data_IF_803697061760
#
_entry.id   IF_803697061760
#
_cell.length_a   1.000
_cell.length_b   1.000
_cell.length_c   1.000
_cell.angle_alpha   90.00
_cell.angle_beta   90.00
_cell.angle_gamma   90.00
#
_symmetry.space_group_name_H-M   'P 1'
#
loop_
_entity.id
_entity.type
_entity.pdbx_description
1 polymer ?
#
# COMPACT_ATOMS: atom_id res chain seq x y z
N UNK A 1 4.09 20.83 -19.71
CA UNK A 1 2.72 21.17 -20.13
C UNK A 1 1.89 20.70 -18.69
N UNK A 2 1.35 21.74 -17.84
CA UNK A 2 0.55 21.27 -17.05
C UNK A 2 -0.96 20.92 -17.52
N UNK A 3 -1.42 19.59 -16.71
CA UNK A 3 -2.92 19.71 -17.17
C UNK A 3 -3.03 19.81 -15.92
N UNK A 4 -3.88 20.39 -15.76
CA UNK A 4 -4.60 20.55 -13.78
C UNK A 4 -5.87 20.65 -14.60
N UNK A 5 -6.32 19.21 -14.01
CA UNK A 5 -7.77 18.43 -14.06
C UNK A 5 -8.72 18.80 -13.11
N UNK A 6 -9.55 19.60 -13.83
CA UNK A 6 -10.64 20.25 -12.92
C UNK A 6 -11.68 19.54 -13.79
N UNK A 7 -13.00 18.94 -13.04
CA UNK A 7 -13.78 18.49 -13.25
C UNK A 7 -14.68 19.48 -14.00
N UNK A 8 -14.67 19.53 -15.09
CA UNK A 8 -15.67 20.74 -15.96
C UNK A 8 -16.68 20.01 -15.84
N UNK A 9 -18.14 20.20 -15.66
CA UNK A 9 -19.30 20.75 -16.14
C UNK A 9 -19.58 21.63 -17.22
N UNK A 10 -19.65 21.54 -18.12
CA UNK A 10 -19.63 22.41 -18.89
C UNK A 10 -21.53 23.04 -19.26
N UNK A 11 -21.65 23.86 -18.22
CA UNK A 11 -23.08 24.58 -18.68
C UNK A 11 -22.05 25.90 -19.52
N UNK A 12 -23.20 25.92 -20.74
CA UNK A 12 -23.28 27.39 -21.14
C UNK A 12 -23.80 27.85 -20.85
N UNK A 13 -23.19 29.50 -20.69
CA UNK A 13 -23.80 30.87 -19.84
C UNK A 13 -24.45 31.49 -20.57
N UNK A 14 -25.54 31.91 -20.83
CA UNK A 14 -26.45 32.89 -21.38
C UNK A 14 -25.77 34.42 -20.30
N UNK A 15 -25.27 35.02 -20.76
CA UNK A 15 -24.99 36.74 -20.01
C UNK A 15 -26.13 37.38 -19.91
N UNK A 16 -26.46 37.66 -18.80
CA UNK A 16 -27.49 39.18 -18.12
C UNK A 16 -26.47 39.57 -17.07
N UNK A 17 -25.91 40.15 -17.68
CA UNK A 17 -25.32 41.55 -16.37
C UNK A 17 -26.33 41.97 -15.36
N UNK A 18 -26.51 41.19 -14.19
CA UNK A 18 -26.65 41.58 -13.24
C UNK A 18 -26.01 42.28 -12.42
N UNK A 19 -25.56 43.60 -10.87
CA UNK A 19 -25.03 43.61 -10.24
C UNK A 19 -24.71 42.10 -9.63
N UNK A 20 -23.12 41.78 -9.85
CA UNK A 20 -23.35 40.37 -8.69
C UNK A 20 -22.91 41.43 -7.43
N UNK A 21 -23.40 40.99 -5.98
CA UNK A 21 -23.18 41.23 -4.86
C UNK A 21 -22.09 39.77 -4.98
N UNK A 22 -20.90 40.06 -4.81
CA UNK A 22 -19.68 38.49 -4.47
C UNK A 22 -20.58 37.80 -3.65
N UNK A 23 -20.92 36.95 -4.03
CA UNK A 23 -21.13 35.76 -3.21
C UNK A 23 -19.81 35.25 -2.25
N UNK A 24 -19.91 35.13 -1.33
CA UNK A 24 -18.66 34.44 -0.76
C UNK A 24 -18.65 33.04 -0.95
N UNK A 25 -17.69 32.45 -1.41
CA UNK A 25 -17.14 31.66 -1.63
C UNK A 25 -17.46 30.29 -0.56
N UNK A 26 -18.30 29.07 -1.33
CA UNK A 26 -18.75 28.32 -0.35
C UNK A 26 -17.59 27.67 0.25
N UNK A 27 -17.88 27.25 1.53
CA UNK A 27 -16.92 26.41 2.33
C UNK A 27 -17.21 25.52 3.41
N UNK A 28 -16.54 24.58 3.41
CA UNK A 28 -16.65 24.00 4.68
C UNK A 28 -15.50 23.13 5.56
N UNK A 29 -15.41 22.66 6.22
CA UNK A 29 -14.73 22.56 7.19
C UNK A 29 -14.72 20.92 7.62
N UNK A 30 -14.36 20.25 7.55
CA UNK A 30 -14.47 19.14 8.59
C UNK A 30 -13.57 18.44 9.39
N UNK A 31 -13.86 17.60 10.64
CA UNK A 31 -12.85 17.26 11.73
C UNK A 31 -11.55 16.62 11.13
N UNK A 32 -10.93 17.03 11.19
CA UNK A 32 -9.41 16.47 10.53
C UNK A 32 -8.99 14.74 10.90
N UNK A 33 -9.83 14.10 12.41
CA UNK A 33 -9.77 12.69 12.50
C UNK A 33 -10.05 12.18 13.78
N UNK A 34 -10.98 11.44 13.36
CA UNK A 34 -12.28 10.82 14.42
C UNK A 34 -11.31 9.66 14.29
N UNK A 35 -11.44 9.27 15.83
CA UNK A 35 -10.81 7.47 16.33
C UNK A 35 -11.60 6.52 16.87
N UNK A 36 -12.14 5.50 16.41
CA UNK A 36 -12.95 4.46 17.42
C UNK A 36 -12.41 2.97 17.08
N UNK A 37 -13.07 2.44 18.23
CA UNK A 37 -12.32 1.02 18.48
C UNK A 37 -13.62 0.22 16.96
N UNK A 38 -12.94 -0.52 17.05
CA UNK A 38 -13.77 -1.58 15.80
C UNK A 38 -15.34 -2.23 16.58
N UNK A 39 -15.87 -2.17 15.31
CA UNK A 39 -17.54 -2.21 15.54
C UNK A 39 -18.16 -0.91 16.16
N UNK A 40 -17.89 -0.12 16.94
CA UNK A 40 -17.92 1.22 17.34
C UNK A 40 -18.16 1.97 16.22
N UNK A 41 -19.81 2.69 16.65
CA UNK A 41 -19.88 3.98 15.56
C UNK A 41 -19.11 5.22 15.58
N UNK A 42 -18.44 6.29 14.51
CA UNK A 42 -17.71 7.37 13.94
C UNK A 42 -18.95 8.23 13.95
N UNK A 43 -18.92 9.27 14.65
CA UNK A 43 -19.79 10.60 14.28
C UNK A 43 -18.64 11.29 13.14
N UNK A 44 -19.19 11.39 12.46
CA UNK A 44 -18.35 12.67 10.91
C UNK A 44 -18.72 13.85 10.72
N UNK A 45 -17.84 14.93 11.79
CA UNK A 45 -18.59 15.97 12.02
C UNK A 45 -18.08 17.43 10.85
N UNK A 46 -18.87 18.03 10.21
CA UNK A 46 -18.43 19.41 9.57
C UNK A 46 -19.26 20.48 9.51
N UNK A 47 -18.70 21.48 9.39
CA UNK A 47 -19.28 22.69 9.11
C UNK A 47 -19.24 23.72 8.07
N UNK A 48 -20.05 24.06 7.80
CA UNK A 48 -20.59 24.93 6.66
C UNK A 48 -20.29 26.42 6.98
N UNK A 49 -19.18 26.85 6.64
CA UNK A 49 -19.27 28.61 7.27
C UNK A 49 -19.81 29.78 5.98
N UNK A 50 -19.45 29.57 4.84
CA UNK A 50 -19.71 30.55 3.81
C UNK A 50 -20.93 29.98 2.66
N UNK A 51 -20.96 30.41 1.36
CA UNK A 51 -22.22 30.12 0.69
C UNK A 51 -23.70 30.76 0.77
N UNK A 52 -24.53 29.96 -0.49
CA UNK A 52 -25.94 30.88 -0.16
C UNK A 52 -26.64 28.92 0.13
N UNK A 53 -27.40 29.48 1.47
CA UNK A 53 -28.20 28.62 1.96
C UNK A 53 -29.85 28.47 0.64
N UNK A 54 -30.02 26.96 0.51
CA UNK A 54 -29.71 25.80 1.40
C UNK A 54 -28.87 25.50 0.92
N UNK A 55 -28.00 24.57 1.90
CA UNK A 55 -26.85 23.28 1.56
C UNK A 55 -27.39 22.07 1.39
N UNK A 56 -26.36 20.79 0.82
CA UNK A 56 -26.84 19.78 0.30
C UNK A 56 -25.28 19.72 0.64
N UNK A 57 -24.87 18.21 1.85
CA UNK A 57 -23.96 17.98 1.96
C UNK A 57 -23.92 16.21 2.08
N UNK A 58 -22.97 15.71 0.69
CA UNK A 58 -22.35 14.51 0.43
C UNK A 58 -21.35 13.91 0.84
N UNK A 59 -22.06 13.00 1.89
CA UNK A 59 -20.79 12.11 2.41
C UNK A 59 -20.46 10.71 1.60
N UNK A 60 -18.88 10.72 1.45
CA UNK A 60 -18.84 9.31 0.28
C UNK A 60 -17.58 8.93 1.36
N UNK A 61 -17.25 7.42 1.29
CA UNK A 61 -15.95 7.07 1.41
C UNK A 61 -14.96 7.41 0.70
N UNK A 62 -13.77 6.48 0.94
CA UNK A 62 -12.54 6.98 0.32
C UNK A 62 -12.43 5.97 -1.54
N UNK A 63 -13.44 5.43 -1.91
CA UNK A 63 -13.96 5.12 -3.17
C UNK A 63 -15.18 5.92 -3.49
N UNK A 64 -15.27 7.08 -2.94
CA UNK A 64 -16.18 7.71 -3.57
C UNK A 64 -17.62 7.03 -3.29
N UNK A 65 -18.14 6.34 -2.69
CA UNK A 65 -19.46 5.89 -2.71
C UNK A 65 -19.91 6.59 -1.91
N UNK A 66 -21.31 7.02 -2.43
CA UNK A 66 -22.21 8.14 -1.19
C UNK A 66 -22.81 6.55 -0.47
N UNK A 67 -22.66 7.42 1.25
CA UNK A 67 -23.01 6.99 2.34
C UNK A 67 -24.35 7.66 2.76
N UNK A 68 -24.41 8.91 1.94
CA UNK A 68 -25.56 9.50 2.55
C UNK A 68 -25.70 11.12 2.09
N UNK A 69 -26.83 11.82 2.47
CA UNK A 69 -26.70 13.12 2.47
C UNK A 69 -27.02 13.82 3.66
N UNK A 70 -27.04 14.93 3.54
CA UNK A 70 -27.35 15.85 5.22
C UNK A 70 -27.86 17.25 4.49
N UNK A 71 -28.71 18.21 4.86
CA UNK A 71 -29.28 19.20 4.14
C UNK A 71 -29.14 19.95 5.69
N UNK A 72 -28.72 21.43 4.86
CA UNK A 72 -28.82 22.65 6.09
C UNK A 72 -29.38 24.00 5.25
N UNK A 73 -30.59 24.50 6.26
CA UNK A 73 -31.11 25.82 6.03
C UNK A 73 -30.37 27.30 5.63
N UNK A 74 -29.36 27.00 6.72
CA UNK A 74 -28.49 27.68 6.96
C UNK A 74 -26.97 27.55 7.12
N UNK A 75 -25.86 28.41 7.09
CA UNK A 75 -24.63 27.68 7.39
C UNK A 75 -24.50 27.32 8.95
N UNK A 76 -24.18 26.48 9.02
CA UNK A 76 -24.01 25.50 10.77
C UNK A 76 -23.47 23.91 10.26
N UNK A 77 -23.48 23.40 11.54
CA UNK A 77 -22.62 21.97 11.47
C UNK A 77 -23.79 20.98 11.33
N UNK A 78 -22.55 20.11 10.88
CA UNK A 78 -23.74 19.08 10.04
C UNK A 78 -22.91 17.76 10.82
N UNK A 79 -23.60 16.64 11.07
CA UNK A 79 -23.16 15.19 11.65
C UNK A 79 -23.33 13.69 10.72
N UNK A 80 -22.22 13.22 10.42
CA UNK A 80 -22.90 11.49 9.62
C UNK A 80 -22.57 10.50 10.61
N UNK A 81 -23.21 9.61 10.66
CA UNK A 81 -22.87 8.66 11.29
C UNK A 81 -22.04 7.00 10.41
N UNK A 82 -20.94 6.65 10.57
CA UNK A 82 -20.85 5.72 9.96
C UNK A 82 -20.56 4.75 11.12
N UNK A 83 -20.21 3.29 10.26
CA UNK A 83 -19.52 1.88 11.24
C UNK A 83 -18.28 1.43 10.49
N UNK A 84 -17.47 2.23 10.64
CA UNK A 84 -16.18 1.74 9.89
C UNK A 84 -15.54 0.48 10.23
N UNK A 85 -15.06 -0.43 9.44
CA UNK A 85 -14.46 -1.60 9.64
C UNK A 85 -12.84 -1.78 9.46
N UNK A 86 -12.27 -0.44 8.77
CA UNK A 86 -11.12 -0.49 8.55
C UNK A 86 -10.90 1.19 8.65
N UNK A 87 -9.45 1.55 8.49
CA UNK A 87 -9.25 2.89 8.46
C UNK A 87 -9.36 3.67 7.30
N UNK A 88 -9.61 4.78 7.04
CA UNK A 88 -10.06 5.27 5.61
C UNK A 88 -10.49 7.07 5.87
N UNK A 89 -10.47 7.40 4.73
CA UNK A 89 -10.91 8.95 4.55
C UNK A 89 -12.19 8.95 4.37
N UNK A 90 -13.12 9.81 4.80
CA UNK A 90 -14.38 10.16 4.37
C UNK A 90 -14.54 11.37 4.10
N UNK A 91 -15.13 11.94 2.97
CA UNK A 91 -14.93 13.13 2.01
C UNK A 91 -16.79 13.71 2.76
N UNK A 92 -16.38 15.16 3.44
CA UNK A 92 -17.96 15.90 2.88
C UNK A 92 -17.83 16.73 1.58
N UNK A 93 -18.57 16.49 0.51
CA UNK A 93 -18.84 17.50 -0.31
C UNK A 93 -20.51 18.37 0.12
N UNK A 94 -20.12 19.60 0.04
CA UNK A 94 -21.03 20.60 0.35
C UNK A 94 -21.46 21.22 -0.96
N UNK A 95 -22.68 21.33 -1.56
CA UNK A 95 -23.23 21.93 -2.99
C UNK A 95 -24.14 23.03 -2.28
N UNK A 96 -24.43 24.50 -2.69
CA UNK A 96 -24.81 25.67 -2.05
C UNK A 96 -26.35 25.30 -3.38
N UNK A 97 -27.08 26.69 -2.97
CA UNK A 97 -28.57 27.22 -3.82
C UNK A 97 -27.89 27.44 -5.41
N UNK A 98 -26.41 27.93 -5.48
CA UNK A 98 -25.91 28.36 -6.50
C UNK A 98 -25.50 27.49 -7.36
N UNK A 99 -25.27 26.48 -6.50
CA UNK A 99 -24.55 25.24 -7.29
C UNK A 99 -23.12 25.29 -7.07
N UNK A 100 -22.56 25.80 -6.41
CA UNK A 100 -21.12 25.80 -6.19
C UNK A 100 -20.86 24.65 -5.21
N UNK A 101 -19.84 24.19 -4.95
CA UNK A 101 -19.13 23.09 -4.07
C UNK A 101 -17.92 23.48 -3.60
N UNK A 102 -17.50 22.64 -2.95
CA UNK A 102 -16.47 22.88 -1.41
C UNK A 102 -16.77 21.27 -1.05
N UNK A 103 -15.42 20.68 -0.95
CA UNK A 103 -14.84 19.34 -0.11
C UNK A 103 -13.88 19.44 0.62
N UNK A 104 -14.56 18.71 2.06
CA UNK A 104 -13.13 18.30 3.04
C UNK A 104 -13.10 17.20 3.58
N UNK A 105 -11.90 16.77 3.86
CA UNK A 105 -11.75 15.57 4.32
C UNK A 105 -12.08 15.13 6.01
N UNK A 106 -12.54 13.83 6.12
CA UNK A 106 -12.82 13.52 7.54
C UNK A 106 -11.82 12.44 7.69
N UNK A 107 -10.44 11.77 8.79
CA UNK A 107 -9.91 10.64 8.71
C UNK A 107 -10.23 9.93 9.63
N UNK A 108 -10.55 8.74 9.10
CA UNK A 108 -10.94 7.79 10.62
C UNK A 108 -9.92 6.58 10.94
N UNK A 109 -9.95 6.34 12.22
CA UNK A 109 -9.37 5.34 12.22
C UNK A 109 -9.83 4.23 12.97
N UNK A 110 -9.66 3.35 12.43
CA UNK A 110 -10.15 2.30 13.37
C UNK A 110 -9.48 1.55 14.65
N UNK A 111 -9.39 1.07 16.04
CA UNK A 111 -8.40 0.30 16.52
C UNK A 111 -9.06 -0.76 16.98
N UNK A 112 -8.20 -1.90 16.98
CA UNK A 112 -8.38 -3.08 17.53
C UNK A 112 -8.64 -3.89 16.20
N UNK A 113 -8.32 -3.53 15.08
CA UNK A 113 -8.74 -4.00 13.85
C UNK A 113 -7.12 -4.45 12.96
N UNK A 114 -7.40 -5.61 12.73
CA UNK A 114 -6.17 -6.05 11.58
C UNK A 114 -5.83 -6.67 9.67
N UNK A 115 -7.17 -5.25 9.63
CA UNK A 115 -6.90 -5.87 8.26
C UNK A 115 -6.28 -5.29 7.28
N UNK A 116 -5.54 -6.56 6.73
CA UNK A 116 -4.64 -6.26 5.28
C UNK A 116 -4.85 -4.65 4.80
N UNK A 117 -3.40 -4.27 4.04
CA UNK A 117 -3.30 -2.81 3.43
C UNK A 117 -3.75 -3.88 1.97
N UNK A 118 -4.31 -3.97 0.99
CA UNK A 118 -4.98 -3.87 -0.26
C UNK A 118 -4.59 -3.14 -1.33
N UNK A 119 -4.93 -1.92 -0.63
CA UNK A 119 -4.85 -0.79 -1.69
C UNK A 119 -6.48 -0.39 -1.97
N UNK A 120 -7.12 -1.52 -2.82
CA UNK A 120 -8.57 -1.46 -2.93
C UNK A 120 -9.64 -0.84 -2.41
N UNK A 121 -9.12 -0.15 -1.04
CA UNK A 121 -9.98 0.51 -0.90
C UNK A 121 -10.02 2.38 -1.37
N UNK A 122 -8.92 2.69 -2.14
CA UNK A 122 -8.35 3.70 -2.68
C UNK A 122 -8.95 3.92 -4.15
N UNK A 123 -9.80 4.98 -4.11
CA UNK A 123 -10.22 5.60 -5.49
C UNK A 123 -8.79 5.90 -6.17
N UNK A 124 -8.88 5.89 -7.73
CA UNK A 124 -7.78 6.15 -8.75
C UNK A 124 -8.82 6.01 -9.99
N UNK A 125 -9.11 6.72 -11.04
CA UNK A 125 -9.30 6.95 -12.02
C UNK A 125 -8.68 5.47 -13.08
N UNK A 126 -9.13 4.69 -14.17
CA UNK A 126 -8.27 3.86 -14.90
C UNK A 126 -7.34 4.45 -15.86
N UNK A 127 -6.32 3.63 -15.36
CA UNK A 127 -4.23 3.85 -15.55
C UNK A 127 -4.16 5.04 -14.99
N UNK A 128 -4.38 5.31 -13.33
CA UNK A 128 -3.82 6.46 -12.69
C UNK A 128 -3.05 6.39 -11.45
N UNK A 129 -2.64 7.43 -11.10
CA UNK A 129 -1.24 7.14 -9.92
C UNK A 129 -2.03 8.51 -9.31
N UNK A 130 -1.92 8.38 -7.30
CA UNK A 130 -1.81 9.93 -6.74
C UNK A 130 -0.88 9.19 -5.74
N UNK A 131 0.12 10.84 -5.88
CA UNK A 131 1.56 10.62 -5.24
C UNK A 131 1.93 11.96 -4.11
N UNK A 132 0.27 12.42 -3.97
CA UNK A 132 0.40 13.52 -2.93
C UNK A 132 0.24 14.67 -4.06
N UNK A 133 -0.27 15.88 -3.38
CA UNK A 133 -0.55 16.40 -2.03
C UNK A 133 -1.65 15.85 -1.37
N UNK A 134 -1.00 15.24 0.19
CA UNK A 134 -2.47 15.10 1.33
C UNK A 134 -2.47 16.32 1.96
N UNK A 135 -3.60 17.20 1.58
CA UNK A 135 -3.70 18.28 2.27
C UNK A 135 -4.44 18.33 3.84
N UNK A 136 -4.72 17.10 4.27
CA UNK A 136 -4.58 17.00 5.61
C UNK A 136 -3.48 16.98 5.82
N UNK A 137 -2.02 16.94 5.71
CA UNK A 137 -0.50 16.19 6.35
C UNK A 137 -0.87 17.67 6.58
N UNK A 138 0.74 18.17 7.18
CA UNK A 138 1.64 18.93 8.11
C UNK A 138 2.09 19.46 6.89
N UNK A 139 2.21 20.67 6.91
CA UNK A 139 3.03 21.96 6.59
C UNK A 139 3.84 21.61 6.54
N UNK A 140 5.29 21.57 5.77
CA UNK A 140 7.24 21.47 6.51
C UNK A 140 7.47 22.42 4.96
N UNK A 141 8.91 22.34 5.67
CA UNK A 141 10.00 23.14 4.88
C UNK A 141 10.43 21.74 4.56
N UNK A 142 11.32 21.51 3.31
CA UNK A 142 12.59 20.50 2.65
C UNK A 142 13.74 21.08 3.22
N UNK A 143 14.81 20.50 2.67
CA UNK A 143 16.09 20.84 3.14
C UNK A 143 16.52 21.30 1.97
N UNK A 144 15.86 21.88 1.18
CA UNK A 144 16.52 23.26 0.29
C UNK A 144 15.75 23.94 -0.09
N UNK A 145 14.78 24.00 1.25
CA UNK A 145 14.22 25.31 1.86
C UNK A 145 12.61 25.34 0.72
N UNK A 146 12.16 24.63 0.42
CA UNK A 146 11.03 23.53 -1.06
C UNK A 146 9.73 23.94 0.67
N UNK A 147 8.25 24.26 0.21
CA UNK A 147 7.35 24.66 0.86
C UNK A 147 6.55 22.96 0.24
N UNK A 148 6.52 21.74 1.70
CA UNK A 148 6.16 20.68 1.69
C UNK A 148 4.91 20.35 2.63
N UNK A 149 3.98 19.39 2.30
CA UNK A 149 3.33 18.48 2.96
C UNK A 149 3.38 17.30 3.22
N UNK A 150 3.41 16.85 5.05
CA UNK A 150 3.75 15.34 4.89
C UNK A 150 3.09 15.46 5.56
N UNK A 151 2.65 14.33 4.69
CA UNK A 151 0.78 13.57 4.93
C UNK A 151 1.28 11.74 4.33
N UNK A 152 -0.15 11.27 4.55
CA UNK A 152 -0.12 9.93 4.38
C UNK A 152 -1.96 9.03 3.78
N UNK A 153 -1.43 8.38 3.09
CA UNK A 153 -2.83 7.51 3.21
C UNK A 153 -3.49 6.47 3.89
N UNK A 154 -4.25 5.59 3.55
CA UNK A 154 -4.94 4.84 5.10
C UNK A 154 -5.30 3.52 3.84
N UNK A 155 -4.59 2.56 4.20
CA UNK A 155 -5.74 1.23 3.90
C UNK A 155 -5.50 0.13 4.57
N UNK A 156 -6.46 -0.40 5.15
CA UNK A 156 -6.29 -1.27 6.46
C UNK A 156 -6.17 -1.00 7.44
N UNK A 157 -5.38 -1.54 8.23
CA UNK A 157 -4.84 -0.88 9.13
C UNK A 157 -3.94 0.11 9.47
N UNK A 158 -3.51 0.16 8.27
CA UNK A 158 -1.91 0.80 8.08
C UNK A 158 -2.00 2.33 7.24
N UNK A 159 -1.08 3.36 7.60
CA UNK A 159 -0.87 4.49 7.57
C UNK A 159 0.25 4.28 6.22
N UNK A 160 0.24 4.50 5.64
CA UNK A 160 1.22 4.89 4.24
C UNK A 160 2.23 6.42 4.33
N UNK A 161 3.15 7.03 4.58
CA UNK A 161 3.68 8.17 4.49
C UNK A 161 3.75 8.90 3.29
N UNK A 162 3.53 9.83 3.26
CA UNK A 162 4.12 11.00 1.81
C UNK A 162 4.40 12.11 2.34
N UNK A 163 5.35 12.68 1.76
CA UNK A 163 5.68 13.38 1.74
C UNK A 163 6.09 14.19 0.04
N UNK A 164 5.34 15.67 -0.28
CA UNK A 164 4.68 15.87 -1.13
C UNK A 164 5.62 17.50 -1.45
N UNK A 165 6.46 17.84 -2.44
CA UNK A 165 6.95 19.34 -2.34
C UNK A 165 5.91 19.96 -3.20
N UNK A 166 5.56 20.72 -2.38
CA UNK A 166 4.69 22.13 -3.27
C UNK A 166 5.50 23.04 -4.71
N UNK A 167 6.61 23.26 -4.16
CA UNK A 167 7.55 24.28 -4.55
C UNK A 167 8.51 22.76 -5.63
N UNK A 168 8.57 21.80 -5.87
CA UNK A 168 9.15 20.67 -7.12
C UNK A 168 8.28 19.82 -7.70
N UNK A 169 7.03 19.81 -7.00
CA UNK A 169 6.18 18.68 -7.32
C UNK A 169 6.85 17.57 -7.69
N UNK A 170 7.47 16.80 -6.00
CA UNK A 170 8.02 16.30 -6.38
C UNK A 170 7.75 15.32 -5.03
N UNK A 171 8.01 14.14 -4.51
CA UNK A 171 7.29 13.42 -3.74
C UNK A 171 8.45 12.44 -2.72
N UNK A 172 7.89 12.06 -2.17
CA UNK A 172 9.00 10.82 -1.52
C UNK A 172 7.94 9.61 -0.26
N UNK A 173 8.59 8.57 -0.05
CA UNK A 173 7.43 7.86 0.76
C UNK A 173 6.93 6.68 0.21
N UNK A 174 5.26 6.69 0.25
CA UNK A 174 4.19 5.98 -0.93
C UNK A 174 3.33 7.23 -1.83
N UNK A 175 3.31 6.51 -2.81
CA UNK A 175 2.03 6.70 -3.79
C UNK A 175 1.64 5.54 -3.86
N UNK A 176 0.03 5.22 -4.65
CA UNK A 176 -0.50 4.31 -5.22
C UNK A 176 -1.03 4.57 -6.32
N UNK A 177 -0.99 3.37 -7.14
CA UNK A 177 -1.28 3.73 -8.71
C UNK A 177 -2.12 2.24 -9.01
N UNK A 178 -3.16 2.54 -10.29
CA UNK A 178 -3.70 1.42 -10.58
C UNK A 178 -3.13 1.25 -12.56
N UNK A 179 -1.96 1.26 -12.45
CA UNK A 179 -1.52 1.37 -13.75
C UNK A 179 -0.99 -0.14 -14.16
N UNK A 180 -1.45 -0.96 -15.34
CA UNK A 180 -1.14 -1.60 -16.39
C UNK A 180 -0.05 -1.56 -17.02
N UNK A 181 0.53 -0.16 -16.92
CA UNK A 181 1.90 -0.07 -18.10
C UNK A 181 2.77 -0.89 -17.71
N UNK A 182 3.92 -1.26 -18.51
CA UNK A 182 4.97 -2.39 -17.65
C UNK A 182 6.19 -1.43 -17.58
N UNK A 183 6.73 -0.81 -18.48
CA UNK A 183 7.53 0.12 -18.89
C UNK A 183 7.58 1.07 -18.10
N UNK A 184 9.04 1.69 -18.53
CA UNK A 184 9.23 2.61 -18.16
C UNK A 184 9.88 4.07 -19.42
N UNK A 185 9.26 4.71 -19.88
CA UNK A 185 9.78 4.85 -21.38
C UNK A 185 9.95 6.45 -20.92
N UNK A 186 9.28 7.21 -19.92
CA UNK A 186 9.97 8.67 -19.52
C UNK A 186 9.36 8.48 -17.86
N UNK A 187 9.52 9.75 -17.35
CA UNK A 187 9.66 9.78 -15.82
C UNK A 187 7.92 9.81 -15.04
N UNK A 188 6.66 9.84 -15.89
CA UNK A 188 5.76 10.16 -15.70
C UNK A 188 5.35 8.61 -15.74
N UNK A 189 5.82 7.70 -16.17
CA UNK A 189 5.94 6.07 -15.73
C UNK A 189 6.77 5.86 -14.59
N UNK A 190 7.00 6.70 -13.49
CA UNK A 190 7.95 6.16 -12.15
C UNK A 190 6.59 5.19 -11.37
N UNK A 191 5.74 5.29 -11.68
CA UNK A 191 4.77 4.59 -10.98
C UNK A 191 3.99 3.27 -11.50
N UNK A 192 4.81 2.87 -12.81
CA UNK A 192 4.53 1.46 -13.08
C UNK A 192 5.16 0.74 -12.69
N UNK A 193 4.72 -0.41 -12.09
CA UNK A 193 5.70 -1.93 -12.30
C UNK A 193 5.59 -2.72 -13.44
N UNK A 194 6.62 -3.82 -12.99
CA UNK A 194 7.18 -4.80 -14.05
C UNK A 194 6.48 -5.72 -14.92
N UNK A 195 4.97 -5.85 -14.03
CA UNK A 195 4.06 -7.31 -14.53
C UNK A 195 2.51 -6.22 -14.99
N UNK A 196 2.40 -4.69 -13.98
CA UNK A 196 1.53 -4.32 -14.24
C UNK A 196 0.21 -4.56 -13.15
N UNK A 197 -0.76 -3.61 -12.44
CA UNK A 197 -1.72 -3.94 -11.52
C UNK A 197 -0.76 -4.42 -10.17
N UNK A 198 -1.90 -4.69 -9.48
CA UNK A 198 -1.51 -5.24 -8.16
C UNK A 198 -1.37 -6.58 -8.35
N UNK A 199 -1.02 -7.00 -6.75
CA UNK A 199 -0.80 -8.83 -6.35
C UNK A 199 -1.98 -9.37 -6.72
N UNK A 200 -2.95 -9.69 -7.34
CA UNK A 200 -3.99 -10.19 -7.68
C UNK A 200 -5.13 -9.20 -7.53
N UNK A 201 -4.73 -7.89 -7.64
CA UNK A 201 -5.35 -7.02 -7.41
C UNK A 201 -5.36 -5.70 -8.48
N UNK A 202 -6.22 -4.44 -8.61
CA UNK A 202 -5.99 -3.70 -9.23
C UNK A 202 -4.59 -2.38 -8.83
N UNK A 203 -4.85 -1.98 -7.65
CA UNK A 203 -4.05 -1.37 -6.81
C UNK A 203 -2.97 -1.47 -6.43
N UNK A 204 -1.90 -0.95 -6.15
CA UNK A 204 -1.15 -1.71 -5.49
C UNK A 204 -0.02 0.30 -5.20
N UNK A 205 0.68 0.27 -3.87
CA UNK A 205 1.78 1.57 -3.59
C UNK A 205 2.82 1.32 -4.14
N UNK A 206 3.50 2.24 -4.30
CA UNK A 206 4.61 2.87 -5.14
C UNK A 206 5.77 3.86 -4.30
N UNK A 207 6.42 2.41 -3.55
CA UNK A 207 7.76 3.35 -2.52
C UNK A 207 8.62 4.22 -3.17
N UNK A 208 9.24 5.33 -2.88
CA UNK A 208 10.20 6.17 -3.29
C UNK A 208 11.28 6.52 -2.50
N UNK A 209 12.54 6.63 -2.09
CA UNK A 209 13.38 7.16 -1.58
C UNK A 209 13.38 6.43 0.21
N UNK A 210 12.70 6.80 1.07
CA UNK A 210 12.48 6.53 2.23
C UNK A 210 11.12 6.89 2.77
N UNK A 211 10.24 6.18 3.72
CA UNK A 211 9.00 6.19 4.19
C UNK A 211 8.50 4.79 5.22
N UNK A 212 7.47 5.75 5.85
CA UNK A 212 7.19 4.70 6.62
C UNK A 212 5.43 3.95 6.84
N UNK A 213 5.41 2.58 6.94
CA UNK A 213 3.99 2.32 7.10
C UNK A 213 4.06 2.06 8.61
N UNK A 214 3.17 3.08 9.01
CA UNK A 214 2.23 3.39 10.39
C UNK A 214 1.35 1.66 10.76
N UNK A 215 1.36 1.73 12.05
CA UNK A 215 -0.16 1.05 12.21
C UNK A 215 -0.69 1.55 13.45
N UNK A 216 -1.56 2.99 13.00
CA UNK A 216 -2.64 3.41 13.73
C UNK A 216 -4.25 2.64 14.45
N UNK A 217 -4.30 1.54 13.42
CA UNK A 217 -5.13 0.62 14.19
C UNK A 217 -4.47 -0.44 15.36
N UNK A 218 -2.83 0.08 15.84
CA UNK A 218 -2.80 -0.90 16.86
C UNK A 218 -1.45 0.01 17.40
N UNK A 219 -1.99 1.07 18.26
CA UNK A 219 -1.06 2.16 18.48
C UNK A 219 0.42 1.71 19.71
N UNK A 220 -0.26 0.39 20.52
CA UNK A 220 0.86 -0.17 21.11
C UNK A 220 1.73 -1.47 20.52
N UNK A 221 1.51 -1.35 19.32
CA UNK A 221 1.98 -2.22 18.35
C UNK A 221 1.33 -3.32 17.87
N UNK A 222 1.99 -4.05 16.86
CA UNK A 222 1.00 -5.37 16.52
C UNK A 222 2.23 -6.21 15.78
N UNK A 223 2.15 -7.83 15.57
CA UNK A 223 2.80 -8.29 14.56
C UNK A 223 2.56 -8.27 13.23
N UNK A 224 3.06 -7.58 12.37
CA UNK A 224 3.24 -7.70 10.85
C UNK A 224 4.07 -8.99 10.20
N UNK A 225 2.89 -9.80 9.64
CA UNK A 225 3.14 -11.04 8.83
C UNK A 225 4.72 -11.24 7.32
N UNK A 226 3.69 -9.67 6.64
CA UNK A 226 4.89 -9.36 5.32
C UNK A 226 4.10 -8.84 4.68
N UNK A 227 4.74 -8.38 3.31
CA UNK A 227 4.36 -7.91 2.35
C UNK A 227 4.41 -8.82 1.16
N UNK A 228 3.65 -8.43 -0.21
CA UNK A 228 4.07 -8.87 -1.32
C UNK A 228 5.17 -7.19 -1.64
N UNK A 229 5.68 -7.81 -2.58
CA UNK A 229 7.46 -6.58 -3.42
C UNK A 229 7.36 -7.28 -4.69
N UNK A 230 7.56 -5.99 -5.47
CA UNK A 230 8.43 -5.93 -6.99
C UNK A 230 9.01 -4.65 -7.29
N UNK A 231 10.07 -4.96 -8.42
CA UNK A 231 10.50 -3.93 -8.56
C UNK A 231 9.52 -2.86 -9.47
N UNK A 232 9.92 -1.44 -9.45
CA UNK A 232 9.84 -1.10 -10.37
C UNK A 232 9.45 -0.99 -11.91
N UNK A 233 9.13 -0.38 -12.76
CA UNK A 233 9.48 -0.52 -14.00
C UNK A 233 10.99 0.46 -14.32
N UNK A 234 10.55 1.24 -13.27
CA UNK A 234 12.24 2.36 -13.59
C UNK A 234 13.57 1.80 -12.69
N UNK A 235 13.18 1.15 -11.62
CA UNK A 235 14.64 0.43 -11.43
C UNK A 235 15.08 -0.39 -12.21
N UNK A 236 13.68 -1.48 -12.91
CA UNK A 236 14.04 -2.90 -13.21
C UNK A 236 14.81 -1.79 -14.83
N UNK A 237 14.36 -1.27 -15.37
CA UNK A 237 15.00 -0.74 -16.36
C UNK A 237 16.52 0.02 -16.40
N UNK A 238 16.86 0.61 -15.12
CA UNK A 238 18.40 0.88 -14.94
C UNK A 238 18.68 -0.57 -14.94
N UNK A 239 18.35 -1.11 -13.79
CA UNK A 239 19.08 -2.69 -13.89
C UNK A 239 19.50 -3.20 -14.48
N UNK A 240 19.12 -3.56 -16.08
CA UNK A 240 18.75 -4.24 -16.85
C UNK A 240 19.73 -3.04 -17.99
N UNK A 241 19.91 -1.96 -18.54
CA UNK A 241 20.22 -0.93 -19.40
C UNK A 241 21.09 0.09 -19.19
N UNK A 242 21.01 0.58 -17.74
CA UNK A 242 21.77 2.12 -17.04
C UNK A 242 20.90 2.98 -17.59
N UNK A 243 21.40 4.21 -17.05
CA UNK A 243 20.77 5.94 -17.35
C UNK A 243 21.82 6.63 -17.40
N UNK A 244 21.69 7.74 -17.35
CA UNK A 244 22.33 9.02 -17.14
C UNK A 244 23.30 8.80 -15.76
N UNK A 245 22.61 8.57 -14.70
CA UNK A 245 23.28 8.35 -13.68
C UNK A 245 23.79 7.00 -12.91
N UNK A 246 23.16 6.12 -13.35
CA UNK A 246 23.63 4.92 -12.97
C UNK A 246 23.82 3.73 -13.95
N UNK A 247 24.67 3.03 -13.76
CA UNK A 247 25.44 1.86 -14.24
C UNK A 247 24.20 0.68 -14.75
N UNK A 248 24.50 -0.23 -15.86
CA UNK A 248 23.65 -1.51 -15.85
C UNK A 248 24.32 -1.93 -15.59
N UNK A 249 23.70 -2.80 -14.72
CA UNK A 249 24.01 -3.73 -13.64
C UNK A 249 24.81 -5.37 -14.17
N UNK A 250 25.96 -5.30 -13.41
CA UNK A 250 27.12 -6.17 -13.95
C UNK A 250 27.53 -7.47 -12.92
N UNK A 251 28.25 -8.09 -12.74
CA UNK A 251 28.71 -9.17 -11.84
C UNK A 251 29.18 -8.40 -10.39
N UNK A 252 28.81 -8.57 -9.57
CA UNK A 252 29.32 -7.97 -8.32
C UNK A 252 28.22 -6.91 -7.91
N UNK A 253 27.13 -6.12 -8.83
CA UNK A 253 25.93 -5.32 -8.07
C UNK A 253 24.91 -6.37 -7.53
N UNK A 254 24.23 -5.28 -7.06
CA UNK A 254 23.16 -5.35 -5.88
C UNK A 254 22.08 -4.79 -5.64
N UNK A 255 20.83 -4.60 -5.41
CA UNK A 255 19.89 -4.02 -4.40
C UNK A 255 19.17 -4.60 -3.90
N UNK A 256 18.98 -4.06 -2.38
CA UNK A 256 18.52 -4.17 -1.77
C UNK A 256 17.05 -3.09 -0.97
N UNK A 257 16.34 -3.67 0.31
CA UNK A 257 15.30 -3.04 0.83
C UNK A 257 15.51 -3.13 1.67
N UNK A 258 15.50 -2.41 3.37
CA UNK A 258 15.88 -2.59 4.02
C UNK A 258 14.76 -2.12 5.04
N UNK A 259 13.64 -3.05 5.71
CA UNK A 259 12.24 -2.68 6.23
C UNK A 259 13.25 -2.90 7.79
N UNK A 260 12.90 -1.26 8.34
CA UNK A 260 12.87 -1.23 10.14
C UNK A 260 11.75 -1.14 10.89
N UNK A 261 11.64 -2.37 11.65
CA UNK A 261 10.37 -2.37 12.82
C UNK A 261 10.61 -1.20 13.63
N UNK A 262 9.87 -0.52 13.97
CA UNK A 262 10.19 0.11 15.04
C UNK A 262 9.01 -0.36 16.87
N UNK A 263 9.39 -0.28 17.61
CA UNK A 263 8.61 -0.80 18.70
C UNK A 263 8.54 0.32 19.66
N UNK A 264 7.39 0.32 20.25
CA UNK A 264 7.17 1.45 21.31
C UNK A 264 7.84 1.84 22.28
N UNK A 265 8.75 1.13 22.78
CA UNK A 265 9.85 1.10 23.43
C UNK A 265 11.47 2.04 23.05
N UNK A 266 11.16 2.11 21.51
CA UNK A 266 12.31 2.64 20.68
C UNK A 266 13.21 1.62 20.29
N UNK A 267 13.66 0.30 20.54
CA UNK A 267 13.74 -0.55 19.58
C UNK A 267 13.73 -0.73 17.77
N UNK A 268 14.88 -1.36 17.72
CA UNK A 268 14.40 -1.55 16.12
C UNK A 268 14.90 -2.96 16.04
N UNK A 269 14.43 -3.55 15.04
CA UNK A 269 14.30 -5.13 14.29
C UNK A 269 14.64 -4.30 12.59
N UNK A 270 15.73 -5.35 12.14
CA UNK A 270 15.36 -5.25 10.67
C UNK A 270 15.56 -6.51 9.76
N UNK A 271 14.80 -6.34 8.59
CA UNK A 271 14.58 -7.81 8.00
C UNK A 271 15.25 -7.13 6.48
N UNK A 272 15.99 -7.36 5.56
CA UNK A 272 16.38 -7.15 4.46
C UNK A 272 15.82 -8.07 3.28
N UNK A 273 15.98 -7.36 1.66
CA UNK A 273 15.38 -7.99 1.14
C UNK A 273 15.93 -8.15 -0.58
N UNK A 274 16.78 -8.54 -1.01
CA UNK A 274 17.13 -8.26 -2.05
C UNK A 274 16.60 -8.24 -3.42
N UNK A 275 16.19 -6.67 -3.90
CA UNK A 275 15.23 -6.48 -5.01
C UNK A 275 15.81 -7.24 -6.49
N UNK A 276 17.37 -7.30 -6.55
CA UNK A 276 18.62 -7.77 -7.36
C UNK A 276 19.59 -8.27 -7.11
N UNK A 277 20.04 -9.15 -7.35
CA UNK A 277 21.45 -9.50 -6.84
C UNK A 277 22.11 -10.07 -7.67
N UNK A 278 23.45 -10.15 -8.13
CA UNK A 278 24.27 -9.92 -9.61
C UNK A 278 25.65 -10.80 -8.71
N UNK A 279 25.72 -10.69 -7.45
CA UNK A 279 27.12 -11.18 -6.54
C UNK A 279 27.74 -12.56 -7.45
N UNK A 280 26.85 -13.56 -7.21
CA UNK A 280 26.86 -15.02 -7.47
C UNK A 280 28.26 -14.98 -8.50
N UNK A 281 28.99 -15.80 -8.26
CA UNK A 281 30.16 -16.02 -9.79
C UNK A 281 29.52 -16.94 -11.07
N UNK A 282 28.42 -17.30 -10.83
CA UNK A 282 27.97 -17.69 -11.85
C UNK A 282 26.42 -17.03 -12.32
N UNK A 283 26.84 -16.58 -13.62
CA UNK A 283 25.66 -15.84 -13.85
C UNK A 283 24.07 -16.14 -13.98
N UNK A 284 23.84 -17.77 -13.57
CA UNK A 284 23.14 -18.01 -14.52
C UNK A 284 21.72 -17.95 -12.67
N UNK A 285 23.23 -17.18 -11.34
CA UNK A 285 21.84 -17.27 -10.57
C UNK A 285 21.74 -15.64 -10.33
N UNK A 286 22.20 -14.68 -11.10
CA UNK A 286 21.85 -13.88 -11.36
C UNK A 286 20.56 -13.44 -11.20
N UNK A 287 19.61 -12.07 -10.44
CA UNK A 287 18.38 -11.90 -10.70
C UNK A 287 17.95 -10.47 -10.74
N UNK A 288 17.35 -10.26 -10.78
CA UNK A 288 15.98 -9.20 -10.64
C UNK A 288 14.82 -9.19 -10.70
N UNK A 289 13.91 -8.91 -9.31
CA UNK A 289 12.77 -10.01 -8.77
C UNK A 289 11.26 -9.19 -10.15
N UNK A 290 11.36 -10.52 -11.04
CA UNK A 290 10.21 -9.55 -12.05
C UNK A 290 8.52 -9.80 -11.53
N UNK A 291 8.74 -10.77 -10.84
CA UNK A 291 6.76 -10.87 -10.26
C UNK A 291 7.33 -10.74 -8.74
N UNK A 292 5.87 -10.65 -8.45
CA UNK A 292 5.29 -10.51 -7.39
C UNK A 292 6.02 -11.46 -6.37
N UNK A 293 6.62 -11.33 -5.13
CA UNK A 293 7.71 -12.00 -3.85
C UNK A 293 7.32 -12.18 -2.72
N UNK A 294 6.70 -13.03 -2.06
CA UNK A 294 6.61 -12.86 -0.27
C UNK A 294 8.15 -12.55 0.34
N UNK A 295 7.91 -11.14 1.22
CA UNK A 295 8.93 -10.84 2.01
C UNK A 295 7.89 -11.49 3.60
N UNK A 296 8.54 -11.90 4.27
CA UNK A 296 8.07 -11.98 5.57
C UNK A 296 9.45 -11.34 6.70
N UNK A 297 8.16 -10.19 7.10
CA UNK A 297 8.24 -9.77 8.18
C UNK A 297 8.02 -10.02 9.62
N UNK A 298 7.75 -11.34 9.86
CA UNK A 298 7.52 -11.61 11.24
C UNK A 298 8.73 -11.57 12.23
N UNK A 299 10.36 -11.63 11.71
CA UNK A 299 11.01 -11.26 12.43
C UNK A 299 11.17 -9.80 12.79
N UNK A 300 10.40 -9.08 12.31
CA UNK A 300 10.53 -7.50 13.15
C UNK A 300 9.61 -7.62 14.56
N UNK A 301 8.89 -8.46 14.85
CA UNK A 301 8.03 -8.74 15.98
C UNK A 301 7.39 -7.72 16.17
N UNK A 302 6.98 -7.83 17.79
CA UNK A 302 5.54 -6.53 17.53
C UNK A 302 6.07 -5.09 17.35
N UNK A 303 5.66 -4.59 16.34
CA UNK A 303 6.13 -2.80 16.25
C UNK A 303 4.86 -2.09 15.74
N UNK A 304 5.06 -0.97 16.10
CA UNK A 304 4.25 0.43 16.08
C UNK A 304 4.12 0.78 14.32
N UNK A 305 5.27 0.93 14.14
CA UNK A 305 5.93 1.30 12.20
C UNK A 305 6.88 0.50 11.78
N UNK A 306 6.82 0.60 10.42
CA UNK A 306 7.59 -0.40 9.63
C UNK A 306 8.39 0.83 8.67
N UNK A 307 9.75 1.36 8.33
CA UNK A 307 10.03 2.38 7.52
C UNK A 307 10.95 1.52 7.31
N UNK A 308 11.06 2.00 6.14
CA UNK A 308 11.97 1.35 4.52
C UNK A 308 13.39 2.26 4.43
N UNK A 309 14.77 1.71 4.20
CA UNK A 309 15.62 2.75 3.01
C UNK A 309 16.14 1.18 1.76
N UNK A 310 16.49 2.15 1.08
CA UNK A 310 16.96 1.02 -0.37
C UNK A 310 18.66 1.24 -0.03
N UNK A 311 19.45 0.37 -0.53
CA UNK A 311 20.63 0.20 -0.46
C UNK A 311 21.19 -0.33 -1.65
N UNK A 312 22.26 -0.07 -2.19
CA UNK A 312 23.12 -0.75 -3.34
C UNK A 312 24.09 -0.59 -3.59
N UNK A 313 24.68 -1.73 -4.52
CA UNK A 313 26.65 -1.52 -4.92
C UNK A 313 26.75 -0.37 -5.69
N UNK A 314 25.70 0.00 -6.89
CA UNK A 314 25.88 1.72 -7.41
C UNK A 314 25.63 2.97 -6.70
N UNK A 315 26.28 3.40 -5.92
CA UNK A 315 26.19 4.45 -5.20
C UNK A 315 27.44 5.35 -5.07
N UNK A 316 26.76 6.62 -4.99
CA UNK A 316 27.89 7.79 -5.29
C UNK A 316 28.25 9.11 -4.04
N UNK A 317 28.96 10.31 -4.33
CA UNK A 317 28.43 10.88 -3.54
C UNK A 317 27.45 11.39 -2.98
N UNK A 318 25.98 11.46 -3.88
CA UNK A 318 25.02 11.95 -3.27
C UNK A 318 23.87 10.06 -3.34
N UNK A 319 24.45 9.29 -2.68
CA UNK A 319 23.58 8.40 -2.25
C UNK A 319 23.32 7.13 -3.79
N UNK A 320 22.58 6.46 -3.13
CA UNK A 320 21.98 5.06 -4.58
C UNK A 320 22.37 6.22 -5.60
N UNK A 321 22.93 5.37 -6.59
CA UNK A 321 22.42 6.45 -8.01
C UNK A 321 21.33 5.05 -8.75
N UNK A 322 21.37 3.98 -8.70
CA UNK A 322 20.09 2.90 -9.43
C UNK A 322 19.18 3.88 -8.36
N UNK A 323 17.57 3.63 -9.57
CA UNK A 323 16.47 4.90 -8.75
C UNK A 323 16.05 3.99 -7.87
N UNK A 324 15.50 4.64 -6.28
CA UNK A 324 15.33 3.98 -5.47
C UNK A 324 13.91 3.43 -5.40
N UNK A 325 13.33 2.90 -6.26
CA UNK A 325 11.69 2.79 -6.30
C UNK A 325 11.75 1.46 -6.18
N UNK A 326 10.46 0.68 -5.63
CA UNK A 326 10.13 -0.36 -5.14
C UNK A 326 8.20 -0.29 -5.46
N UNK A 327 7.94 -1.17 -5.89
CA UNK A 327 6.23 -1.45 -5.57
C UNK A 327 5.55 -2.52 -4.42
N UNK A 328 4.69 -2.44 -3.46
CA UNK A 328 3.97 -3.26 -2.43
C UNK A 328 2.70 -3.43 -2.67
N UNK A 329 2.30 -4.62 -2.14
CA UNK A 329 1.02 -4.86 -2.36
C UNK A 329 0.31 -6.10 -1.26
N UNK A 330 -1.02 -6.22 -0.60
CA UNK A 330 -1.47 -7.33 0.45
C UNK A 330 -0.17 -7.38 1.69
N UNK A 331 -0.57 -5.93 2.09
CA UNK A 331 0.84 -6.13 3.92
C UNK A 331 -0.06 -6.54 4.50
N UNK A 332 0.48 -7.69 5.36
CA UNK A 332 -0.18 -8.32 6.45
C UNK A 332 -1.42 -8.73 6.18
N UNK A 333 -1.41 -9.53 4.80
CA UNK A 333 -2.08 -10.91 4.30
C UNK A 333 -1.80 -11.69 5.07
N UNK A 334 -2.60 -13.30 5.18
CA UNK A 334 -1.67 -14.07 5.63
C UNK A 334 -0.71 -14.84 4.35
N UNK A 335 0.61 -15.20 5.38
CA UNK A 335 1.71 -15.52 4.55
C UNK A 335 0.97 -16.86 4.13
N UNK A 336 1.89 -16.68 2.66
CA UNK A 336 1.42 -18.08 1.77
C UNK A 336 1.93 -19.04 2.18
N UNK A 337 1.02 -19.96 1.87
CA UNK A 337 1.91 -21.65 2.30
C UNK A 337 2.46 -22.28 1.61
N UNK A 338 3.42 -21.90 2.54
CA UNK A 338 5.00 -22.76 1.94
C UNK A 338 5.43 -24.09 2.89
N UNK A 339 4.26 -24.78 1.49
CA UNK A 339 4.35 -26.06 1.80
C UNK A 339 3.32 -26.57 3.08
N UNK A 340 3.41 -28.09 2.97
CA UNK A 340 2.35 -28.82 3.66
C UNK A 340 2.15 -28.26 5.31
N UNK A 341 1.23 -27.04 5.71
CA UNK A 341 1.10 -27.09 6.86
C UNK A 341 0.60 -28.08 7.62
N UNK A 342 1.58 -28.34 8.51
CA UNK A 342 1.12 -29.44 9.86
C UNK A 342 0.47 -29.00 10.40
N UNK A 343 -0.72 -28.33 9.91
CA UNK A 343 -2.21 -27.83 10.95
C UNK A 343 -2.85 -29.55 11.31
N UNK A 344 -2.28 -30.09 12.18
CA UNK A 344 -2.86 -31.19 12.64
C UNK A 344 -3.02 -30.47 14.65
N UNK A 345 -4.18 -29.99 14.61
CA UNK A 345 -5.53 -29.62 15.12
C UNK A 345 -5.82 -31.29 15.42
N UNK A 346 -5.62 -32.48 15.83
CA UNK A 346 -6.28 -33.69 15.90
C UNK A 346 -5.50 -34.18 16.24
N UNK A 347 -5.74 -35.27 17.44
CA UNK A 347 -5.14 -36.46 17.86
C UNK A 347 -4.44 -37.52 17.13
N UNK A 348 -3.26 -37.57 17.92
CA UNK A 348 -2.13 -38.31 17.10
C UNK A 348 -2.13 -39.55 16.44
N UNK A 349 -2.32 -39.59 15.48
CA UNK A 349 -2.92 -40.42 14.88
C UNK A 349 -1.23 -41.43 14.38
N UNK A 350 -1.05 -41.92 15.35
CA UNK A 350 -0.16 -43.12 15.34
C UNK A 350 0.57 -43.94 14.34
N UNK A 351 -0.16 -44.16 13.16
CA UNK A 351 0.21 -44.90 11.90
C UNK A 351 0.85 -43.90 11.22
N UNK A 352 2.20 -44.51 10.48
CA UNK A 352 2.94 -43.72 9.76
C UNK A 352 2.39 -44.34 8.17
N UNK A 353 2.07 -42.93 7.68
CA UNK A 353 1.01 -42.77 6.10
C UNK A 353 2.13 -42.70 4.84
N UNK A 354 2.07 -43.15 3.83
CA UNK A 354 2.98 -43.06 2.56
C UNK A 354 2.37 -42.38 1.32
N UNK A 355 2.19 -41.59 0.64
CA UNK A 355 1.42 -40.47 -0.42
C UNK A 355 2.37 -40.47 -1.64
N UNK A 356 1.64 -40.51 -2.67
CA UNK A 356 2.13 -40.14 -3.17
C UNK A 356 2.10 -38.73 -4.01
N UNK A 357 2.88 -37.85 -5.08
CA UNK A 357 2.62 -36.64 -5.64
C UNK A 357 1.34 -36.03 -5.74
N UNK A 358 0.29 -36.26 -6.15
CA UNK A 358 -0.96 -35.86 -6.13
C UNK A 358 -1.89 -35.89 -4.32
N UNK A 359 -0.89 -36.43 -3.55
CA UNK A 359 -1.71 -36.53 -2.50
C UNK A 359 -2.26 -37.60 -1.95
N UNK A 360 -2.37 -38.78 -3.26
CA UNK A 360 -3.14 -39.80 -2.87
C UNK A 360 -2.46 -40.94 -1.77
N UNK A 361 -3.28 -41.57 -0.81
CA UNK A 361 -2.52 -42.46 0.35
C UNK A 361 -2.12 -43.86 -0.23
N UNK A 362 -0.96 -44.03 -0.77
CA UNK A 362 -0.43 -45.01 -0.77
C UNK A 362 -0.19 -46.10 0.18
N UNK A 363 -1.35 -47.74 0.01
CA UNK A 363 -1.55 -48.38 0.82
C UNK A 363 0.06 -49.51 0.52
N UNK A 364 0.90 -49.55 1.74
CA UNK A 364 2.24 -50.54 2.43
C UNK A 364 1.94 -51.23 3.29
N UNK A 365 1.84 -52.70 2.23
CA UNK A 365 1.24 -53.68 3.41
C UNK A 365 3.19 -54.50 3.83
N UNK A 366 2.92 -54.47 4.31
CA UNK A 366 4.40 -55.23 5.09
C UNK A 366 5.56 -54.48 6.26
N UNK A 367 4.92 -53.13 6.59
CA UNK A 367 6.61 -52.84 6.95
C UNK A 367 7.33 -52.48 6.36
N UNK A 368 7.13 -52.41 4.87
CA UNK A 368 8.60 -52.51 3.71
C UNK A 368 8.43 -51.37 2.67
N UNK A 369 9.32 -50.00 3.02
CA UNK A 369 8.61 -48.92 2.02
C UNK A 369 9.18 -49.66 0.59
N UNK A 370 9.42 -50.86 0.07
CA UNK A 370 9.73 -50.91 -1.58
C UNK A 370 8.29 -51.26 -1.79
N UNK A 371 7.92 -50.08 -2.41
CA UNK A 371 6.57 -49.79 -2.90
C UNK A 371 6.96 -50.18 -4.54
N UNK A 372 6.20 -50.92 -5.07
CA UNK A 372 6.94 -51.27 -7.05
C UNK A 372 6.24 -49.67 -7.69
N UNK A 373 7.25 -48.75 -7.47
CA UNK A 373 7.02 -47.94 -8.33
C UNK A 373 8.30 -46.15 -8.31
N UNK A 374 8.55 -46.31 -9.33
CA UNK A 374 9.96 -45.27 -9.07
C UNK A 374 9.04 -43.85 -8.95
N UNK A 375 9.96 -43.24 -8.18
CA UNK A 375 9.06 -41.67 -8.00
C UNK A 375 9.58 -41.20 -6.79
N UNK A 376 9.01 -39.90 -6.33
CA UNK A 376 9.15 -38.70 -5.14
C UNK A 376 7.77 -39.48 -4.39
N UNK A 377 8.05 -39.80 -3.28
CA UNK A 377 6.96 -40.27 -1.88
C UNK A 377 7.12 -39.41 -1.23
N UNK A 378 6.42 -39.06 -0.45
CA UNK A 378 5.78 -38.39 0.94
C UNK A 378 5.79 -39.11 1.78
N UNK A 379 6.63 -39.36 2.99
CA UNK A 379 6.28 -40.52 4.05
C UNK A 379 5.81 -39.56 5.23
N UNK A 380 4.48 -39.71 6.12
CA UNK A 380 4.69 -39.07 7.41
C UNK A 380 4.55 -40.60 8.23
N UNK A 381 5.42 -39.91 9.04
CA UNK A 381 6.10 -40.36 10.44
C UNK A 381 4.66 -40.53 11.66
N UNK A 382 5.06 -41.59 12.36
CA UNK A 382 3.89 -41.47 13.82
C UNK A 382 4.63 -40.18 14.81
N UNK A 383 5.28 -39.36 14.50
CA UNK A 383 5.96 -38.60 15.33
C UNK A 383 5.23 -37.41 14.68
N UNK A 384 4.76 -37.32 13.62
CA UNK A 384 4.26 -36.25 12.99
C UNK A 384 5.28 -35.45 11.67
N UNK A 385 6.24 -35.72 11.55
CA UNK A 385 7.57 -35.80 11.08
C UNK A 385 6.85 -36.42 9.43
N UNK A 386 7.41 -34.99 8.40
CA UNK A 386 7.41 -35.35 7.23
C UNK A 386 8.50 -35.80 6.44
N UNK A 387 8.89 -36.75 5.69
CA UNK A 387 9.85 -37.06 4.72
C UNK A 387 9.84 -37.48 3.33
N UNK A 388 10.75 -36.72 2.80
CA UNK A 388 10.69 -36.95 0.72
C UNK A 388 11.35 -37.81 0.64
N UNK A 389 11.17 -39.40 0.25
CA UNK A 389 12.07 -40.32 -0.59
C UNK A 389 11.88 -40.20 -1.88
N UNK A 390 13.28 -40.38 -2.58
CA UNK A 390 12.86 -40.93 -3.73
C UNK A 390 13.17 -42.70 -3.87
N UNK A 391 12.31 -43.51 -4.65
CA UNK A 391 12.21 -44.97 -4.87
C UNK A 391 13.11 -44.69 -6.32
N UNK A 392 14.24 -45.45 -6.03
CA UNK A 392 14.55 -45.94 -7.33
C UNK A 392 13.84 -46.90 -8.45
#
# INVERSE_FOLDING_TARGET
>A
MNKLYSLGIVIAASAVLCPSSASAAIDITAESTVTVSLGSKATLTAYVTEGTAPFTIAWTDSRHNILGTTNLENVDMTTFEVTPTECGDYYATVTDADGNTDIDTCRVIVTGQTAAATFENLWLESESSWAGPDYKGEPGIGIYGDNQMNGMFLSGAFSFSNTYSLSWYSWEGFAFSNSTATKFDSFADQYNNVVGGGHNSSTYAVAFSKGTIGIPAAPEGTEVSGLYIINSAYTMNTILNGDAYAHKFEQGDWLKVIFTGNTASGDTTTVEYYLADYRDSDPAKHYAINTWQWVDLSALGTVTSISFALEGSDSGIYGLNTPAYFCIDDVNVKAPATGINNTINGAANTTPAVYDMSGRRINVSGGSINASGRGLRIIRNADGTVTKVFTK
#
